data_IF_655912623705
#
_entry.id   IF_655912623705
#
_cell.length_a   1.000
_cell.length_b   1.000
_cell.length_c   1.000
_cell.angle_alpha   90.00
_cell.angle_beta   90.00
_cell.angle_gamma   90.00
#
_symmetry.space_group_name_H-M   'P 1'
#
loop_
_entity.id
_entity.type
_entity.pdbx_description
1 polymer ?
#
# COMPACT_ATOMS: atom_id res chain seq x y z
N UNK A 1 -26.13 -7.60 -12.40
CA UNK A 1 -25.15 -7.06 -12.13
C UNK A 1 -23.97 -8.13 -11.27
N UNK A 2 -22.76 -8.31 -11.82
CA UNK A 2 -22.13 -9.18 -11.19
C UNK A 2 -21.70 -8.86 -9.64
N UNK A 3 -21.70 -9.62 -8.92
CA UNK A 3 -21.29 -9.72 -7.13
C UNK A 3 -20.09 -9.03 -7.47
N UNK A 4 -19.76 -8.49 -6.18
CA UNK A 4 -18.60 -7.55 -5.82
C UNK A 4 -17.79 -8.85 -5.21
N UNK A 5 -18.39 -8.61 -3.83
CA UNK A 5 -17.94 -10.35 -3.15
C UNK A 5 -18.80 -11.21 -3.71
N UNK A 6 -17.22 -11.65 -4.67
CA UNK A 6 -17.15 -13.07 -4.87
C UNK A 6 -16.74 -13.90 -4.07
N UNK A 7 -16.46 -15.39 -4.07
CA UNK A 7 -15.87 -15.75 -3.32
C UNK A 7 -14.19 -15.99 -3.26
N UNK A 8 -13.19 -15.23 -4.50
CA UNK A 8 -11.85 -14.97 -4.50
C UNK A 8 -11.76 -13.97 -3.57
N UNK A 9 -12.37 -12.32 -4.16
CA UNK A 9 -12.46 -11.32 -3.29
C UNK A 9 -12.47 -11.42 -2.00
N UNK A 10 -13.25 -11.96 -1.17
CA UNK A 10 -13.56 -12.01 -0.14
C UNK A 10 -12.51 -12.71 0.65
N UNK A 11 -12.16 -13.70 0.06
CA UNK A 11 -10.72 -14.23 0.54
C UNK A 11 -9.87 -13.82 0.70
N UNK A 12 -9.24 -12.79 -0.36
CA UNK A 12 -8.37 -11.60 -0.70
C UNK A 12 -8.37 -11.03 0.51
N UNK A 13 -9.20 -10.32 0.50
CA UNK A 13 -9.59 -9.39 1.35
C UNK A 13 -9.26 -10.00 2.47
N UNK A 14 -9.73 -11.03 3.19
CA UNK A 14 -9.68 -11.17 4.70
C UNK A 14 -7.85 -12.00 4.69
N UNK A 15 -7.47 -11.98 3.90
CA UNK A 15 -5.95 -12.51 3.92
C UNK A 15 -5.17 -11.42 3.86
N UNK A 16 -5.64 -10.09 3.46
CA UNK A 16 -5.35 -8.64 3.28
C UNK A 16 -5.38 -8.08 4.55
N UNK A 17 -6.41 -8.11 5.60
CA UNK A 17 -6.58 -7.93 6.59
C UNK A 17 -5.83 -8.98 7.70
N UNK A 18 -5.22 -10.00 7.69
CA UNK A 18 -4.42 -10.88 8.65
C UNK A 18 -3.18 -10.82 8.17
N UNK A 19 -2.41 -10.14 7.06
CA UNK A 19 -1.25 -9.85 6.82
C UNK A 19 -1.01 -8.65 7.71
N UNK A 20 -1.73 -7.19 7.44
CA UNK A 20 -1.58 -5.68 8.45
C UNK A 20 -1.98 -6.19 9.53
N UNK A 21 -2.97 -7.02 10.31
CA UNK A 21 -3.52 -7.42 11.49
C UNK A 21 -2.19 -8.23 11.95
N UNK A 22 -1.15 -9.00 11.48
CA UNK A 22 0.12 -9.70 12.09
C UNK A 22 1.32 -8.65 12.29
N UNK A 23 1.01 -7.56 11.22
CA UNK A 23 2.03 -6.98 11.16
C UNK A 23 1.95 -5.49 12.00
N UNK A 24 0.74 -5.38 12.00
CA UNK A 24 0.54 -3.85 13.51
C UNK A 24 0.44 -4.46 14.86
N UNK A 25 0.02 -6.03 15.15
CA UNK A 25 0.05 -6.50 16.61
C UNK A 25 1.55 -6.11 17.17
N UNK A 26 2.88 -6.84 16.32
CA UNK A 26 4.25 -6.58 17.02
C UNK A 26 4.28 -5.01 16.95
N UNK A 27 3.98 -4.44 15.91
CA UNK A 27 4.68 -2.68 15.85
C UNK A 27 4.50 -2.15 17.36
N UNK A 28 3.45 -1.93 18.28
CA UNK A 28 3.59 -1.31 19.30
C UNK A 28 4.67 -1.80 20.32
N UNK A 29 5.18 -3.05 20.24
CA UNK A 29 5.15 -3.96 21.35
C UNK A 29 7.02 -4.15 20.73
N UNK A 30 7.52 -3.86 19.52
CA UNK A 30 9.02 -3.82 19.51
C UNK A 30 9.93 -2.85 20.11
N UNK A 31 9.40 -1.79 20.58
CA UNK A 31 10.60 -0.68 20.92
C UNK A 31 10.49 -1.29 22.19
N UNK A 32 8.95 -1.60 22.78
CA UNK A 32 9.28 -2.09 24.54
C UNK A 32 10.38 -3.85 24.34
N UNK A 33 10.32 -4.53 23.90
CA UNK A 33 11.21 -5.72 23.52
C UNK A 33 11.78 -5.11 23.17
N UNK A 34 12.73 -4.29 22.40
CA UNK A 34 14.08 -4.09 22.01
C UNK A 34 14.30 -3.62 23.20
N UNK A 35 13.87 -2.61 23.97
CA UNK A 35 14.71 -1.74 25.30
C UNK A 35 14.70 -2.91 26.45
N UNK A 36 13.53 -3.72 26.57
CA UNK A 36 13.40 -4.36 28.00
C UNK A 36 14.36 -5.81 27.52
N UNK A 37 14.71 -6.65 26.70
CA UNK A 37 15.51 -7.59 26.21
C UNK A 37 16.53 -7.47 26.03
N UNK A 38 17.19 -6.13 25.29
CA UNK A 38 18.25 -5.82 25.15
C UNK A 38 19.23 -4.66 25.67
N UNK A 39 18.59 -4.01 26.26
CA UNK A 39 18.70 -2.71 26.97
C UNK A 39 19.53 -1.51 25.85
N UNK A 40 18.48 -1.83 24.59
CA UNK A 40 18.59 -0.84 23.29
C UNK A 40 18.53 0.52 24.01
N UNK A 41 19.19 1.05 23.30
CA UNK A 41 18.78 3.02 23.30
C UNK A 41 17.91 3.21 22.43
N UNK A 42 16.98 4.26 22.58
CA UNK A 42 16.24 4.88 21.30
C UNK A 42 16.90 5.41 19.77
N UNK A 43 17.81 5.45 19.88
CA UNK A 43 18.70 5.84 18.64
C UNK A 43 18.38 3.95 17.78
N UNK A 44 19.15 3.10 18.58
CA UNK A 44 19.84 1.74 18.07
C UNK A 44 18.11 0.94 18.41
N UNK A 45 17.24 1.26 18.67
CA UNK A 45 15.27 1.15 18.43
C UNK A 45 15.12 1.62 17.12
N UNK A 46 15.53 2.68 16.89
CA UNK A 46 14.69 3.54 15.52
C UNK A 46 15.94 3.08 14.38
N UNK A 47 17.22 2.60 14.64
CA UNK A 47 17.85 1.93 13.57
C UNK A 47 17.16 0.58 13.47
N UNK A 48 17.11 -0.07 13.80
CA UNK A 48 16.65 -1.48 14.00
C UNK A 48 15.48 -1.37 13.03
N UNK A 49 13.94 -0.70 13.71
CA UNK A 49 12.85 -0.58 13.10
C UNK A 49 13.11 0.01 11.84
N UNK A 50 13.86 0.51 11.24
CA UNK A 50 13.91 1.55 10.19
C UNK A 50 14.19 0.53 9.31
N UNK A 51 15.29 -0.45 9.39
CA UNK A 51 15.22 -1.18 8.30
C UNK A 51 14.46 -2.00 7.44
N UNK A 52 13.78 -2.46 8.24
CA UNK A 52 12.32 -3.41 7.69
C UNK A 52 11.59 -2.14 6.53
N UNK A 53 11.38 -1.13 7.03
CA UNK A 53 10.58 0.16 6.38
C UNK A 53 11.85 0.54 5.07
N UNK A 54 12.80 0.39 4.97
CA UNK A 54 13.93 0.66 3.39
C UNK A 54 13.75 -0.48 3.19
N UNK A 55 14.26 -1.96 3.48
CA UNK A 55 13.80 -3.28 2.96
C UNK A 55 12.61 -3.36 1.90
N UNK A 56 11.35 -3.28 2.70
CA UNK A 56 10.04 -2.93 2.00
C UNK A 56 10.01 -2.24 0.78
N UNK A 57 10.56 -0.55 1.22
CA UNK A 57 10.31 0.44 -0.12
C UNK A 57 11.34 -0.12 -1.15
N UNK A 58 12.47 -0.62 -0.97
CA UNK A 58 13.19 -1.67 -2.18
C UNK A 58 12.51 -2.23 -2.44
N UNK A 59 12.13 -3.49 -1.98
CA UNK A 59 11.92 -4.44 -2.67
C UNK A 59 9.94 -4.48 -3.76
N UNK A 60 9.13 -3.10 -2.87
CA UNK A 60 7.96 -2.27 -3.77
C UNK A 60 8.68 -2.00 -5.24
N UNK A 61 9.76 -1.63 -5.49
CA UNK A 61 10.60 -0.56 -6.41
C UNK A 61 10.30 -2.13 -7.51
N UNK A 62 10.72 -3.13 -6.85
CA UNK A 62 11.17 -4.51 -7.93
C UNK A 62 9.77 -5.87 -8.09
N UNK A 63 9.19 -5.33 -7.04
CA UNK A 63 7.92 -6.32 -6.83
C UNK A 63 6.88 -6.03 -7.73
N UNK A 64 6.50 -5.03 -8.70
CA UNK A 64 5.68 -5.04 -9.71
C UNK A 64 5.70 -5.20 -10.73
N UNK A 65 7.24 -5.44 -11.16
CA UNK A 65 7.69 -5.96 -12.21
C UNK A 65 7.64 -7.31 -12.14
N UNK A 66 8.21 -8.06 -10.94
CA UNK A 66 7.93 -9.36 -10.59
C UNK A 66 6.91 -10.32 -10.80
N UNK A 67 5.90 -9.36 -10.26
CA UNK A 67 4.23 -9.69 -10.06
C UNK A 67 3.26 -9.48 -11.88
N UNK A 68 4.31 -8.53 -12.69
CA UNK A 68 3.51 -8.69 -13.56
C UNK A 68 4.59 -9.67 -14.89
N UNK A 69 5.74 -10.34 -14.27
CA UNK A 69 6.11 -10.86 -15.64
C UNK A 69 5.52 -12.82 -14.92
N UNK A 70 5.72 -12.73 -13.57
CA UNK A 70 5.99 -14.01 -13.11
C UNK A 70 4.25 -14.42 -12.31
N UNK A 71 4.09 -15.85 -12.66
CA UNK A 71 2.75 -16.20 -12.42
C UNK A 71 2.25 -15.24 -10.70
N UNK A 72 1.52 -14.38 -10.78
CA UNK A 72 1.02 -13.88 -9.83
C UNK A 72 0.39 -14.49 -8.46
N UNK A 73 0.31 -15.50 -8.53
CA UNK A 73 -0.02 -16.46 -6.98
C UNK A 73 0.62 -16.79 -6.89
N UNK A 74 1.86 -17.73 -7.50
CA UNK A 74 2.79 -18.04 -6.88
C UNK A 74 3.91 -16.84 -6.20
N UNK A 75 3.84 -15.77 -7.20
CA UNK A 75 4.44 -14.80 -6.11
C UNK A 75 4.18 -14.53 -4.95
N UNK A 76 2.52 -14.10 -4.79
CA UNK A 76 1.77 -13.67 -3.70
C UNK A 76 2.16 -14.62 -2.72
N UNK A 77 2.28 -16.16 -3.17
CA UNK A 77 2.54 -17.24 -1.67
C UNK A 77 3.57 -16.96 -1.27
N UNK A 78 4.60 -17.46 -2.66
CA UNK A 78 6.28 -16.95 -1.99
C UNK A 78 6.33 -16.27 -0.90
N UNK A 79 5.93 -14.88 -1.53
CA UNK A 79 6.12 -13.55 -0.40
C UNK A 79 5.62 -13.70 0.54
N UNK A 80 4.53 -14.07 0.80
CA UNK A 80 3.45 -14.16 2.24
C UNK A 80 3.78 -15.42 2.93
N UNK A 81 3.87 -16.43 2.61
CA UNK A 81 4.67 -17.40 3.11
C UNK A 81 6.47 -17.42 3.70
N UNK A 82 7.49 -16.38 3.13
CA UNK A 82 8.06 -16.01 3.81
C UNK A 82 8.21 -14.87 4.95
N UNK A 83 6.94 -13.99 4.61
CA UNK A 83 6.62 -13.20 5.49
C UNK A 83 6.14 -13.13 6.49
N UNK A 84 4.98 -14.63 7.09
CA UNK A 84 4.52 -15.12 7.97
C UNK A 84 5.91 -16.20 8.61
N UNK A 85 6.91 -16.35 7.81
CA UNK A 85 7.91 -17.45 8.10
C UNK A 85 9.05 -16.68 9.31
N UNK A 86 9.25 -15.38 8.95
CA UNK A 86 9.99 -14.00 9.26
C UNK A 86 9.73 -13.91 10.77
N UNK A 87 8.23 -14.07 11.13
CA UNK A 87 7.68 -13.93 12.80
C UNK A 87 8.38 -15.11 13.61
N UNK A 88 8.28 -16.17 13.27
CA UNK A 88 9.47 -17.48 13.80
C UNK A 88 11.03 -17.07 14.13
N UNK A 89 11.02 -16.17 13.11
CA UNK A 89 12.69 -15.51 13.26
C UNK A 89 12.88 -14.57 14.46
N UNK A 90 11.66 -13.75 15.04
CA UNK A 90 11.92 -13.39 16.49
C UNK A 90 11.90 -14.19 17.67
N UNK A 91 11.18 -15.69 17.36
CA UNK A 91 11.58 -16.54 18.71
C UNK A 91 12.37 -17.04 18.98
N UNK A 92 14.03 -16.98 17.82
CA UNK A 92 15.10 -17.46 17.93
C UNK A 92 15.85 -16.71 19.43
N UNK A 93 15.62 -15.41 19.55
CA UNK A 93 16.50 -14.93 20.53
C UNK A 93 17.79 -14.43 20.21
N UNK A 94 18.53 -14.34 21.46
CA UNK A 94 19.88 -14.55 21.13
C UNK A 94 20.57 -13.12 21.19
N UNK A 95 20.90 -12.42 19.63
CA UNK A 95 21.34 -11.11 20.00
C UNK A 95 20.59 -10.13 19.56
N UNK A 96 20.76 -9.17 19.59
CA UNK A 96 20.47 -7.48 19.28
C UNK A 96 20.94 -7.57 17.43
N UNK A 97 22.03 -8.08 17.09
CA UNK A 97 22.23 -8.09 15.96
C UNK A 97 21.31 -9.20 15.07
N UNK A 98 21.45 -9.99 15.27
CA UNK A 98 20.62 -11.07 14.76
C UNK A 98 19.27 -10.37 14.44
N UNK A 99 18.59 -10.62 15.72
CA UNK A 99 16.91 -9.35 16.10
C UNK A 99 16.86 -8.72 14.78
N UNK A 100 18.11 -7.81 14.58
CA UNK A 100 18.08 -6.23 13.40
C UNK A 100 18.37 -6.98 12.42
N UNK A 101 19.09 -8.02 11.75
CA UNK A 101 18.95 -8.17 10.35
C UNK A 101 17.77 -9.10 10.07
N UNK A 102 17.19 -10.11 10.91
CA UNK A 102 16.15 -10.79 10.94
C UNK A 102 14.58 -9.75 10.46
N UNK A 103 14.46 -8.87 11.16
CA UNK A 103 13.84 -7.29 11.27
C UNK A 103 14.00 -6.52 9.70
N UNK A 104 15.18 -6.33 9.76
CA UNK A 104 15.25 -6.40 8.32
C UNK A 104 14.92 -6.72 7.09
N UNK A 105 15.39 -7.91 7.01
CA UNK A 105 15.38 -8.51 6.06
C UNK A 105 13.38 -9.12 5.59
N UNK A 106 12.67 -9.16 6.95
CA UNK A 106 11.19 -9.01 6.94
C UNK A 106 10.47 -7.99 6.52
N UNK A 107 11.42 -7.30 6.26
CA UNK A 107 10.52 -5.75 4.98
C UNK A 107 10.42 -6.29 3.89
N UNK A 108 11.42 -6.87 2.91
CA UNK A 108 11.11 -7.39 1.93
C UNK A 108 9.84 -8.09 1.44
N UNK A 109 9.91 -9.26 2.24
CA UNK A 109 8.47 -9.48 2.20
C UNK A 109 7.49 -9.52 2.12
N UNK A 110 7.04 -8.54 2.98
CA UNK A 110 6.10 -7.77 3.34
C UNK A 110 5.75 -6.46 1.74
N UNK A 111 6.98 -6.20 1.73
CA UNK A 111 6.97 -4.68 0.31
C UNK A 111 6.17 -5.84 -0.55
N UNK A 112 6.62 -6.97 -1.00
CA UNK A 112 6.43 -7.74 -2.24
C UNK A 112 4.85 -8.43 -1.85
N UNK A 113 4.24 -8.35 -0.73
CA UNK A 113 2.95 -9.14 -0.78
C UNK A 113 2.01 -7.94 -0.40
N UNK A 114 2.32 -7.30 0.16
CA UNK A 114 1.40 -5.89 -0.32
C UNK A 114 1.23 -5.51 -1.66
N UNK A 115 2.33 -5.73 -2.64
CA UNK A 115 1.58 -5.49 -4.20
C UNK A 115 1.05 -6.91 -4.52
N UNK A 116 1.51 -8.13 -4.27
CA UNK A 116 1.09 -9.06 -5.26
C UNK A 116 -0.35 -9.34 -4.52
N UNK A 117 -0.61 -9.17 -3.31
CA UNK A 117 -1.97 -9.15 -3.17
C UNK A 117 -2.89 -8.34 -3.54
N UNK A 118 -2.85 -7.24 -3.32
CA UNK A 118 -3.52 -6.04 -4.15
C UNK A 118 -3.81 -6.13 -5.90
N UNK A 119 -2.87 -6.65 -6.18
CA UNK A 119 -2.89 -6.97 -7.33
C UNK A 119 -3.26 -8.23 -7.93
N UNK A 120 -4.13 -9.15 -7.58
CA UNK A 120 -4.45 -10.05 -7.02
C UNK A 120 -6.38 -10.18 -7.11
N UNK A 121 -6.45 -8.55 -5.65
CA UNK A 121 -7.69 -8.51 -5.60
C UNK A 121 -8.22 -8.08 -6.79
N UNK A 122 -7.29 -6.58 -7.50
CA UNK A 122 -7.81 -6.31 -8.59
C UNK A 122 -8.36 -7.52 -10.00
N UNK A 123 -7.45 -8.31 -9.98
CA UNK A 123 -7.54 -9.24 -11.13
C UNK A 123 -9.05 -10.26 -10.79
N UNK A 124 -9.28 -10.58 -9.90
CA UNK A 124 -10.57 -11.37 -9.10
C UNK A 124 -11.91 -10.56 -8.82
N UNK A 125 -11.38 -8.97 -9.28
CA UNK A 125 -12.93 -8.29 -9.23
C UNK A 125 -13.14 -8.19 -10.52
N UNK A 126 -14.60 -8.05 -10.88
CA UNK A 126 -15.67 -7.40 -12.06
C UNK A 126 -14.60 -6.25 -12.05
N UNK A 127 -14.61 -6.32 -14.10
CA UNK A 127 -14.70 -4.98 -14.47
C UNK A 127 -15.43 -3.40 -13.85
N UNK A 128 -16.11 -3.53 -14.38
CA UNK A 128 -17.18 -2.83 -13.49
C UNK A 128 -17.55 -2.14 -12.12
N UNK A 129 -17.23 -3.41 -11.36
CA UNK A 129 -17.29 -3.10 -9.74
C UNK A 129 -15.38 -2.85 -9.26
N UNK A 130 -14.23 -2.64 -10.19
CA UNK A 130 -13.31 -2.42 -9.92
C UNK A 130 -12.67 -1.64 -9.12
N UNK A 131 -13.16 -0.17 -9.07
CA UNK A 131 -12.93 0.62 -8.67
C UNK A 131 -13.55 0.55 -7.53
N UNK A 132 -14.88 0.38 -6.88
CA UNK A 132 -15.75 0.10 -5.51
C UNK A 132 -15.09 -0.76 -4.88
N UNK A 133 -14.38 -1.93 -5.43
CA UNK A 133 -13.33 -3.18 -4.89
C UNK A 133 -12.14 -2.54 -4.34
N UNK A 134 -11.62 -1.86 -5.23
CA UNK A 134 -10.46 -1.02 -4.41
C UNK A 134 -10.52 -0.43 -3.44
N UNK A 135 -11.78 0.75 -3.26
CA UNK A 135 -11.93 0.93 -2.13
C UNK A 135 -12.81 0.23 -0.90
N UNK A 136 -13.01 -0.90 -1.09
CA UNK A 136 -13.44 -1.85 -0.09
C UNK A 136 -12.06 -2.47 0.46
N UNK A 137 -11.40 -2.93 -0.44
CA UNK A 137 -9.99 -3.98 -0.17
C UNK A 137 -9.02 -2.88 0.74
N UNK A 138 -9.56 -1.59 0.93
CA UNK A 138 -8.56 -0.49 1.88
C UNK A 138 -8.94 -0.51 3.21
N UNK A 139 -10.46 -1.09 3.50
CA UNK A 139 -10.91 -1.11 4.00
C UNK A 139 -10.53 -2.35 5.26
N UNK A 140 -10.06 -3.12 4.82
CA UNK A 140 -9.56 -4.68 5.21
C UNK A 140 -7.89 -3.87 6.36
N UNK A 141 -7.26 -3.15 5.50
CA UNK A 141 -6.00 -2.32 6.13
C UNK A 141 -6.10 -1.54 7.38
N UNK A 142 -7.80 -0.85 7.37
CA UNK A 142 -7.50 0.15 7.96
C UNK A 142 -8.12 -0.47 9.03
N UNK A 143 -9.22 -1.71 9.02
CA UNK A 143 -9.97 -2.47 10.11
C UNK A 143 -8.38 -2.44 10.85
N UNK A 144 -7.60 -3.37 10.60
CA UNK A 144 -6.41 -4.58 11.03
C UNK A 144 -5.83 -3.25 11.72
N UNK A 145 -5.34 -2.11 11.10
CA UNK A 145 -4.82 -0.76 11.90
C UNK A 145 -5.05 -0.51 13.02
N UNK A 146 -6.71 -0.25 13.15
CA UNK A 146 -7.34 0.26 14.34
C UNK A 146 -7.50 -0.52 15.47
N UNK A 147 -7.53 -2.00 15.14
CA UNK A 147 -7.67 -3.36 15.99
C UNK A 147 -6.27 -3.78 16.64
N UNK A 148 -5.62 -4.38 16.13
CA UNK A 148 -4.73 -4.68 16.14
C UNK A 148 -3.64 -4.34 17.19
N UNK A 149 -2.75 -2.99 17.08
CA UNK A 149 -2.20 -2.88 18.22
C UNK A 149 -2.85 -2.53 19.53
N UNK A 150 -3.71 -2.09 19.58
CA UNK A 150 -4.92 -2.45 20.96
C UNK A 150 -4.26 -3.83 21.74
N UNK A 151 -4.98 -4.86 20.76
CA UNK A 151 -4.76 -6.40 20.83
C UNK A 151 -3.56 -7.05 21.30
N UNK A 152 -2.46 -6.45 20.48
CA UNK A 152 -0.95 -6.67 21.17
C UNK A 152 -0.31 -5.77 22.36
N UNK A 153 -1.12 -4.52 22.50
CA UNK A 153 -0.81 -3.77 23.81
C UNK A 153 -1.80 -4.99 24.86
N UNK A 154 -2.60 -4.77 24.88
CA UNK A 154 -3.87 -5.57 25.60
C UNK A 154 -2.89 -7.08 26.28
N UNK A 155 -2.55 -8.16 25.26
CA UNK A 155 -2.12 -9.46 25.46
C UNK A 155 -0.44 -9.53 25.87
N UNK A 156 0.09 -7.97 26.11
CA UNK A 156 1.32 -7.88 26.36
C UNK A 156 1.56 -6.95 28.06
N UNK A 157 0.27 -6.30 28.12
CA UNK A 157 -0.49 -5.88 29.77
C UNK A 157 -0.57 -6.36 30.72
N UNK A 158 -1.30 -7.68 30.10
CA UNK A 158 -1.88 -9.04 30.55
C UNK A 158 -0.84 -10.14 30.76
N UNK A 159 -0.14 -10.35 29.92
CA UNK A 159 1.01 -11.80 29.89
C UNK A 159 2.18 -11.58 30.20
N UNK A 160 2.96 -10.30 30.18
CA UNK A 160 4.53 -9.76 29.84
C UNK A 160 4.72 -10.61 28.50
N UNK A 161 4.30 -11.13 27.98
CA UNK A 161 5.08 -12.50 27.20
C UNK A 161 5.42 -11.92 25.52
N UNK A 162 6.49 -11.31 25.10
CA UNK A 162 6.12 -11.45 23.97
C UNK A 162 6.72 -12.21 22.99
N UNK A 163 7.03 -13.52 23.41
CA UNK A 163 6.79 -14.98 22.51
C UNK A 163 5.49 -15.20 21.74
N UNK A 164 4.46 -14.80 22.87
CA UNK A 164 3.33 -15.14 22.86
C UNK A 164 2.75 -14.45 21.85
N UNK A 165 2.91 -13.26 21.51
CA UNK A 165 2.61 -12.06 20.46
C UNK A 165 3.41 -12.84 19.06
N UNK A 166 4.53 -12.73 19.26
CA UNK A 166 5.03 -13.28 18.13
C UNK A 166 4.83 -14.90 17.18
N UNK A 167 3.91 -15.70 18.33
CA UNK A 167 3.60 -16.50 17.58
C UNK A 167 1.98 -16.51 17.46
N UNK A 168 1.13 -15.41 17.86
CA UNK A 168 -0.23 -14.64 17.68
C UNK A 168 0.20 -14.25 16.44
N UNK A 169 1.07 -13.86 16.08
CA UNK A 169 1.73 -13.08 14.65
C UNK A 169 1.96 -13.97 13.46
N UNK A 170 3.25 -14.57 13.59
CA UNK A 170 2.75 -15.84 12.93
C UNK A 170 1.41 -16.73 12.27
N UNK A 171 0.60 -16.98 13.13
CA UNK A 171 -0.45 -18.02 13.32
C UNK A 171 -1.83 -17.14 12.42
N UNK A 172 -1.52 -15.92 12.60
CA UNK A 172 -2.65 -15.01 12.15
C UNK A 172 -1.89 -14.90 10.39
N UNK A 173 -0.46 -14.48 10.45
CA UNK A 173 -0.22 -14.57 9.07
C UNK A 173 -0.23 -15.99 8.24
N UNK A 174 0.15 -17.47 8.74
CA UNK A 174 0.06 -18.52 7.96
C UNK A 174 -1.69 -18.55 7.76
N UNK A 175 -2.24 -18.37 8.47
CA UNK A 175 -4.66 -18.18 7.92
C UNK A 175 -4.60 -17.54 6.89
N UNK A 176 -3.44 -16.40 6.69
CA UNK A 176 -3.85 -15.33 5.72
C UNK A 176 -3.01 -15.87 4.68
N UNK A 177 -1.83 -16.61 5.02
CA UNK A 177 -1.02 -17.61 3.39
C UNK A 177 -2.34 -18.35 2.90
N UNK A 178 -2.53 -19.41 3.94
CA UNK A 178 -3.91 -20.43 3.81
C UNK A 178 -4.97 -20.09 2.97
N UNK A 179 -5.86 -18.72 3.18
CA UNK A 179 -6.97 -18.57 2.59
C UNK A 179 -6.27 -18.25 1.16
N UNK A 180 -5.28 -17.31 1.28
CA UNK A 180 -5.02 -17.60 -0.48
C UNK A 180 -4.65 -18.40 -1.27
N UNK A 181 -3.96 -19.59 -0.65
CA UNK A 181 -3.86 -20.45 -1.06
C UNK A 181 -4.92 -21.49 -1.99
N UNK A 182 -6.25 -20.71 -1.44
CA UNK A 182 -7.31 -21.20 -1.88
C UNK A 182 -7.93 -20.42 -3.02
N UNK A 183 -7.29 -19.11 -3.20
CA UNK A 183 -7.65 -18.39 -4.77
C UNK A 183 -7.59 -18.80 -5.88
N UNK A 184 -8.65 -18.75 -6.63
CA UNK A 184 -8.43 -18.77 -8.04
C UNK A 184 -8.21 -17.53 -8.67
N UNK A 185 -6.81 -17.40 -9.21
CA UNK A 185 -6.33 -16.53 -9.97
C UNK A 185 -6.45 -16.39 -11.83
N UNK A 186 -6.94 -15.82 -12.98
CA UNK A 186 -6.75 -16.13 -14.01
C UNK A 186 -5.23 -15.51 -14.44
N UNK A 187 -4.49 -16.06 -15.04
CA UNK A 187 -3.02 -15.76 -15.60
C UNK A 187 -3.42 -14.56 -16.55
N UNK A 188 -2.70 -13.83 -16.40
CA UNK A 188 -2.77 -12.49 -16.89
C UNK A 188 -1.13 -11.91 -17.37
N UNK A 189 -0.24 -12.55 -17.03
CA UNK A 189 1.16 -12.10 -16.82
C UNK A 189 1.70 -12.23 -18.33
N UNK A 190 2.97 -11.42 -18.57
CA UNK A 190 3.57 -11.82 -19.86
C UNK A 190 4.12 -13.13 -20.10
N UNK A 191 4.56 -13.91 -18.96
CA UNK A 191 5.37 -15.30 -19.37
C UNK A 191 3.90 -15.75 -19.60
N UNK A 192 2.63 -15.51 -18.93
CA UNK A 192 1.76 -17.01 -19.55
C UNK A 192 1.35 -16.25 -21.14
N UNK A 193 1.04 -15.08 -21.48
CA UNK A 193 1.01 -14.76 -22.96
C UNK A 193 2.13 -15.16 -23.52
N UNK A 194 3.01 -15.31 -23.52
CA UNK A 194 3.86 -15.73 -24.90
C UNK A 194 4.02 -17.44 -24.43
N UNK A 195 3.67 -17.87 -23.35
CA UNK A 195 3.78 -19.41 -23.55
C UNK A 195 2.50 -19.91 -24.06
N UNK A 196 1.51 -19.10 -23.79
CA UNK A 196 -0.23 -19.46 -24.88
C UNK A 196 0.30 -19.08 -26.36
N UNK A 197 1.05 -18.23 -26.61
CA UNK A 197 0.97 -18.45 -27.72
C UNK A 197 2.03 -18.69 -28.79
N UNK A 198 3.01 -19.38 -27.76
CA UNK A 198 3.89 -20.98 -28.12
C UNK A 198 3.64 -21.91 -28.70
N UNK A 199 3.01 -22.35 -27.51
CA UNK A 199 1.73 -23.32 -27.54
C UNK A 199 1.08 -23.24 -29.25
N UNK A 200 0.33 -22.70 -29.00
CA UNK A 200 -0.15 -22.14 -30.27
C UNK A 200 0.33 -22.44 -31.67
N UNK A 201 1.29 -21.93 -31.53
CA UNK A 201 2.34 -22.64 -32.91
C UNK A 201 2.93 -23.59 -33.14
N UNK A 202 3.10 -23.82 -31.61
CA UNK A 202 3.53 -25.75 -31.88
C UNK A 202 2.35 -26.67 -32.23
N UNK A 203 0.96 -26.56 -32.03
CA UNK A 203 0.42 -26.97 -32.02
C UNK A 203 -0.12 -27.01 -33.46
N UNK A 204 -0.10 -25.74 -34.16
CA UNK A 204 -0.12 -25.27 -35.46
C UNK A 204 0.92 -25.54 -36.66
N UNK A 205 2.02 -26.04 -36.18
CA UNK A 205 3.21 -26.89 -37.09
C UNK A 205 3.23 -28.46 -36.85
N UNK A 206 2.82 -28.73 -35.67
CA UNK A 206 1.92 -30.47 -35.80
C UNK A 206 0.97 -30.54 -36.16
N UNK A 207 -0.28 -29.89 -36.60
CA UNK A 207 -1.20 -30.17 -37.04
C UNK A 207 -1.24 -30.07 -38.85
N UNK A 208 -0.57 -29.52 -39.03
CA UNK A 208 -0.08 -29.22 -40.96
C UNK A 208 -1.73 -29.00 -41.60
N UNK A 209 -2.88 -28.35 -40.54
CA UNK A 209 -3.60 -27.88 -41.26
C UNK A 209 -3.60 -26.26 -41.94
N UNK A 210 -4.51 -25.97 -42.77
CA UNK A 210 -4.67 -24.67 -43.30
C UNK A 210 -5.41 -23.73 -42.57
N UNK A 211 -6.16 -24.26 -40.88
CA UNK A 211 -7.48 -23.52 -40.59
C UNK A 211 -6.70 -22.29 -39.46
N UNK A 212 -5.45 -22.91 -39.22
CA UNK A 212 -5.00 -23.06 -38.10
C UNK A 212 -4.17 -21.11 -38.37
N UNK A 213 -3.78 -21.22 -39.82
CA UNK A 213 -3.42 -19.74 -40.25
C UNK A 213 -3.69 -18.42 -39.63
N UNK A 214 -4.71 -18.24 -38.78
CA UNK A 214 -4.85 -16.97 -38.32
C UNK A 214 -4.48 -16.90 -36.89
N UNK A 215 -4.80 -17.75 -36.58
CA UNK A 215 -4.22 -18.30 -35.12
C UNK A 215 -2.93 -18.05 -34.69
N UNK A 216 -2.10 -18.70 -35.72
CA UNK A 216 -0.52 -18.68 -35.87
C UNK A 216 -0.09 -17.41 -36.09
N UNK A 217 -0.74 -16.80 -37.12
CA UNK A 217 -0.83 -15.24 -37.20
C UNK A 217 -0.37 -14.09 -36.37
N UNK A 218 -1.84 -14.58 -35.65
CA UNK A 218 -2.00 -13.55 -34.33
C UNK A 218 -0.84 -13.97 -33.34
N UNK A 219 -0.48 -15.45 -33.15
CA UNK A 219 0.43 -15.52 -32.34
C UNK A 219 1.39 -15.25 -32.21
N UNK A 220 2.12 -15.05 -33.91
CA UNK A 220 3.46 -14.67 -33.96
C UNK A 220 3.70 -13.22 -34.00
N UNK A 221 1.95 -12.81 -34.06
CA UNK A 221 2.44 -10.96 -33.70
C UNK A 221 1.81 -10.81 -32.44
N UNK A 222 1.83 -11.77 -31.89
CA UNK A 222 1.70 -11.60 -30.09
C UNK A 222 3.07 -11.47 -30.04
N UNK A 223 3.78 -12.58 -30.26
CA UNK A 223 5.84 -13.11 -29.88
C UNK A 223 5.99 -11.84 -30.42
N UNK A 224 5.85 -11.02 -31.66
CA UNK A 224 6.80 -10.25 -32.18
C UNK A 224 6.58 -8.59 -31.45
N UNK A 225 5.34 -8.38 -30.87
CA UNK A 225 4.69 -7.48 -29.96
C UNK A 225 5.57 -7.54 -28.82
N UNK A 226 5.73 -8.69 -28.24
CA UNK A 226 6.29 -8.59 -27.05
C UNK A 226 7.95 -8.70 -26.55
N UNK A 227 8.18 -9.47 -28.09
CA UNK A 227 10.26 -9.32 -28.02
C UNK A 227 10.40 -7.66 -28.26
N UNK A 228 9.65 -6.91 -29.32
CA UNK A 228 9.99 -5.59 -29.21
C UNK A 228 9.89 -4.85 -28.17
N UNK A 229 8.35 -4.81 -27.14
CA UNK A 229 8.64 -4.57 -26.19
C UNK A 229 8.83 -4.31 -25.00
N UNK A 230 9.84 -6.25 -24.84
CA UNK A 230 10.51 -6.77 -23.65
C UNK A 230 11.58 -5.94 -24.13
N UNK A 231 12.33 -5.54 -24.95
CA UNK A 231 13.50 -5.17 -25.10
C UNK A 231 13.34 -3.63 -25.03
N UNK A 232 12.62 -3.03 -25.37
CA UNK A 232 12.01 -1.24 -24.91
C UNK A 232 11.68 -1.03 -23.34
N UNK A 233 11.02 -2.47 -22.85
CA UNK A 233 10.85 -2.58 -21.53
C UNK A 233 11.59 -2.89 -20.86
N UNK A 234 12.91 -3.97 -21.08
CA UNK A 234 13.87 -4.33 -20.17
C UNK A 234 15.11 -2.89 -20.37
N UNK A 235 15.25 -2.03 -21.01
CA UNK A 235 15.90 -1.21 -21.02
C UNK A 235 15.51 0.02 -20.98
N UNK A 236 13.65 0.53 -20.06
CA UNK A 236 13.07 1.77 -19.51
C UNK A 236 13.16 1.22 -18.30
N UNK A 237 12.69 2.86 -17.02
CA UNK A 237 12.59 3.03 -15.76
C UNK A 237 11.26 2.59 -16.07
N UNK A 238 10.10 2.24 -16.88
CA UNK A 238 8.92 1.88 -17.35
C UNK A 238 8.72 0.06 -16.60
N UNK A 239 9.49 -0.35 -16.65
CA UNK A 239 10.19 -2.12 -15.98
C UNK A 239 9.55 -1.83 -14.29
N UNK A 240 10.12 -0.51 -13.46
CA UNK A 240 9.94 -0.66 -12.02
C UNK A 240 9.15 0.60 -11.83
N UNK A 241 8.58 1.38 -12.52
CA UNK A 241 7.73 2.32 -12.53
C UNK A 241 7.17 3.02 -13.85
N UNK A 242 5.19 2.53 -13.39
CA UNK A 242 4.95 3.12 -14.36
C UNK A 242 4.94 4.71 -14.83
N UNK A 243 6.01 4.85 -15.83
CA UNK A 243 6.31 5.98 -16.68
C UNK A 243 4.93 7.03 -16.68
N UNK A 244 3.81 6.44 -17.86
CA UNK A 244 2.35 7.28 -17.73
C UNK A 244 2.18 7.60 -16.31
N UNK A 245 2.24 7.18 -15.26
CA UNK A 245 1.63 7.23 -13.79
C UNK A 245 2.85 8.67 -13.31
N UNK A 246 3.71 9.07 -13.80
CA UNK A 246 4.67 9.95 -13.10
C UNK A 246 3.90 10.79 -12.39
N UNK A 247 3.30 11.73 -12.69
CA UNK A 247 1.89 13.06 -12.63
C UNK A 247 1.02 12.87 -11.60
N UNK A 248 0.65 11.82 -11.45
CA UNK A 248 -0.31 10.62 -10.31
C UNK A 248 1.02 10.63 -9.54
N UNK A 249 1.98 9.97 -9.59
CA UNK A 249 3.11 9.71 -8.68
C UNK A 249 3.69 11.13 -8.02
N UNK A 250 3.88 12.01 -8.45
CA UNK A 250 4.65 13.26 -7.81
C UNK A 250 3.31 13.99 -7.11
N UNK A 251 2.39 14.37 -7.24
CA UNK A 251 1.06 14.46 -6.67
C UNK A 251 0.87 13.88 -5.96
N UNK A 252 0.93 12.35 -5.78
CA UNK A 252 0.81 11.46 -4.73
C UNK A 252 1.90 11.76 -3.40
N UNK A 253 3.30 11.51 -3.90
CA UNK A 253 4.12 11.62 -2.96
C UNK A 253 4.01 13.30 -2.14
N UNK A 254 3.65 13.78 -2.35
CA UNK A 254 3.31 15.58 -2.14
C UNK A 254 2.17 15.16 -1.00
N UNK A 255 1.01 14.41 -1.27
CA UNK A 255 0.25 14.60 -0.55
C UNK A 255 0.63 13.35 0.96
N UNK A 256 0.83 12.56 0.33
CA UNK A 256 1.65 11.12 1.66
C UNK A 256 2.97 11.96 2.25
N UNK A 257 3.81 13.02 1.74
CA UNK A 257 4.50 14.28 2.74
C UNK A 257 4.13 14.90 3.95
N UNK A 258 2.74 15.12 3.47
CA UNK A 258 2.08 15.95 4.45
C UNK A 258 1.33 15.13 5.56
N UNK A 259 1.14 13.56 5.28
CA UNK A 259 0.24 12.67 6.17
C UNK A 259 1.83 11.85 6.89
N UNK A 260 2.95 12.15 5.98
CA UNK A 260 4.47 11.68 6.97
C UNK A 260 5.01 12.23 8.28
N UNK A 261 4.90 13.84 7.79
CA UNK A 261 5.21 14.58 8.85
C UNK A 261 3.92 14.87 10.09
N UNK A 262 2.54 14.83 9.84
CA UNK A 262 1.50 14.90 10.59
C UNK A 262 1.64 13.65 11.80
N UNK A 263 1.74 12.49 11.09
CA UNK A 263 1.71 11.14 11.72
C UNK A 263 2.87 10.35 12.41
N UNK A 264 3.77 11.40 12.13
CA UNK A 264 5.20 11.47 12.93
C UNK A 264 5.33 11.93 14.32
N UNK A 265 4.86 12.91 14.00
CA UNK A 265 4.62 14.58 14.96
C UNK A 265 3.82 14.65 15.95
N UNK A 266 2.57 13.94 15.85
CA UNK A 266 1.42 14.34 16.39
C UNK A 266 1.54 13.87 17.61
N UNK A 267 2.35 12.68 18.34
CA UNK A 267 2.16 12.06 19.51
C UNK A 267 2.65 13.06 20.13
N UNK A 268 4.40 13.42 19.65
CA UNK A 268 4.79 13.91 20.58
C UNK A 268 4.41 15.89 20.81
N UNK A 269 4.03 15.99 19.57
CA UNK A 269 2.95 17.68 19.66
C UNK A 269 1.62 17.54 20.37
N UNK A 270 0.53 16.47 20.22
CA UNK A 270 -0.60 16.39 21.41
C UNK A 270 -0.16 16.36 22.91
N UNK A 271 1.45 15.73 22.87
CA UNK A 271 1.49 15.42 24.54
C UNK A 271 2.11 16.77 25.27
N UNK A 272 2.92 17.26 24.31
CA UNK A 272 3.98 18.66 24.93
C UNK A 272 2.71 20.12 24.58
N UNK A 273 2.57 20.03 23.76
CA UNK A 273 1.30 21.01 22.99
C UNK A 273 -0.10 21.21 23.69
N UNK A 274 -0.58 20.18 23.93
CA UNK A 274 -2.14 19.87 24.43
C UNK A 274 -2.00 19.22 25.59
N UNK A 275 -0.85 18.85 26.39
CA UNK A 275 -1.38 18.15 27.59
C UNK A 275 -2.05 16.67 27.40
N UNK A 276 -2.04 16.03 25.95
CA UNK A 276 -2.77 14.46 26.16
C UNK A 276 -2.27 13.88 25.87
N UNK A 277 -1.89 12.78 26.86
CA UNK A 277 -0.65 11.55 26.93
C UNK A 277 -1.67 10.58 26.20
N UNK A 278 -2.54 10.33 25.47
CA UNK A 278 -3.49 9.06 24.82
C UNK A 278 -4.21 9.86 23.34
N UNK A 279 -3.56 11.25 22.91
CA UNK A 279 -3.78 12.46 21.98
C UNK A 279 -3.71 12.01 20.73
N UNK A 280 -2.61 10.93 20.62
CA UNK A 280 -2.09 10.50 19.36
C UNK A 280 -3.09 9.13 18.70
N UNK A 281 -3.28 8.30 19.72
CA UNK A 281 -4.04 7.18 19.26
C UNK A 281 -5.34 7.67 19.55
N UNK A 282 -6.02 8.40 20.17
CA UNK A 282 -7.21 9.03 19.77
C UNK A 282 -7.63 9.54 18.61
N UNK A 283 -6.67 10.30 18.04
CA UNK A 283 -6.68 11.51 16.96
C UNK A 283 -6.49 9.91 15.49
N UNK A 284 -5.89 9.22 15.63
CA UNK A 284 -5.81 8.19 14.32
C UNK A 284 -7.28 7.14 14.55
N UNK A 285 -7.92 6.55 15.95
CA UNK A 285 -8.81 6.17 15.78
C UNK A 285 -9.78 6.82 15.39
N UNK A 286 -10.23 8.13 15.67
CA UNK A 286 -11.58 9.17 14.66
C UNK A 286 -10.62 9.06 13.49
N UNK A 287 -9.72 9.06 12.85
CA UNK A 287 -9.44 9.75 11.89
C UNK A 287 -9.52 8.07 10.85
N UNK A 288 -9.39 7.06 11.52
CA UNK A 288 -9.68 5.60 10.63
C UNK A 288 -10.98 5.35 10.47
N UNK A 289 -11.69 5.51 11.46
CA UNK A 289 -12.92 5.41 11.50
C UNK A 289 -14.07 6.80 10.62
N UNK A 290 -13.75 7.91 10.69
CA UNK A 290 -13.57 8.90 9.48
C UNK A 290 -13.46 8.19 7.91
N UNK A 291 -12.19 8.19 8.40
CA UNK A 291 -11.79 7.57 6.58
C UNK A 291 -12.45 6.09 6.32
N UNK A 292 -12.87 5.17 6.82
CA UNK A 292 -13.93 3.97 7.00
C UNK A 292 -14.96 4.19 6.41
N UNK A 293 -15.72 5.51 6.84
CA UNK A 293 -17.18 6.15 6.67
C UNK A 293 -16.81 6.58 5.54
N UNK A 294 -16.20 7.81 5.31
CA UNK A 294 -15.81 8.07 3.95
C UNK A 294 -15.48 7.17 2.22
N UNK A 295 -15.13 5.83 2.53
CA UNK A 295 -14.70 4.81 2.04
C UNK A 295 -16.23 3.91 1.45
N UNK A 296 -17.11 4.32 2.43
CA UNK A 296 -18.58 3.63 2.10
C UNK A 296 -19.23 4.44 1.38
N UNK A 297 -19.33 5.53 1.68
CA UNK A 297 -19.83 7.22 1.43
C UNK A 297 -19.53 6.82 -0.25
N UNK A 298 -17.97 6.57 -0.62
CA UNK A 298 -17.55 6.91 -1.94
C UNK A 298 -17.67 5.69 -2.51
N UNK A 299 -17.98 4.46 -2.48
CA UNK A 299 -18.44 3.35 -2.90
C UNK A 299 -19.14 3.42 -3.99
N UNK A 300 -19.97 4.66 -3.94
CA UNK A 300 -21.52 4.35 -5.00
C UNK A 300 -20.48 5.39 -6.34
N UNK A 301 -19.50 6.01 -5.79
CA UNK A 301 -19.41 7.26 -7.28
C UNK A 301 -18.49 6.34 -7.97
N UNK A 302 -17.42 5.78 -6.66
CA UNK A 302 -16.66 4.68 -7.89
C UNK A 302 -17.19 3.83 -8.23
N UNK A 303 -18.11 3.14 -8.08
CA UNK A 303 -19.15 2.35 -8.66
C UNK A 303 -19.43 2.84 -10.11
N UNK A 304 -19.84 4.04 -10.08
CA UNK A 304 -20.24 4.84 -11.06
C UNK A 304 -18.97 5.21 -12.19
N UNK A 305 -18.02 4.80 -12.15
CA UNK A 305 -16.53 5.08 -12.65
C UNK A 305 -16.01 6.81 -12.91
N UNK A 306 -17.01 7.35 -11.57
CA UNK A 306 -16.91 8.91 -11.09
C UNK A 306 -15.01 8.77 -10.08
N UNK A 307 -14.52 8.47 -10.86
CA UNK A 307 -13.01 8.19 -10.34
C UNK A 307 -12.32 9.50 -9.86
N UNK A 308 -12.25 10.69 -10.96
CA UNK A 308 -12.20 11.81 -10.89
C UNK A 308 -12.68 12.53 -10.16
N UNK A 309 -13.88 13.06 -9.93
CA UNK A 309 -14.92 13.69 -8.81
C UNK A 309 -14.54 12.61 -7.03
N UNK A 310 -14.42 11.80 -6.80
CA UNK A 310 -13.67 11.22 -6.20
C UNK A 310 -12.11 11.51 -5.64
N UNK A 311 -11.22 11.47 -6.44
CA UNK A 311 -9.84 12.23 -6.39
C UNK A 311 -10.27 13.96 -6.09
N UNK A 312 -11.10 14.44 -6.75
CA UNK A 312 -11.21 15.91 -6.55
C UNK A 312 -11.77 15.96 -5.48
N UNK A 313 -12.95 15.59 -5.35
CA UNK A 313 -13.23 15.54 -3.41
C UNK A 313 -12.61 15.30 -2.64
N UNK A 314 -11.68 14.49 -2.62
CA UNK A 314 -10.65 13.71 -1.07
C UNK A 314 -9.20 15.43 -1.13
N UNK A 315 -9.45 15.46 -2.31
CA UNK A 315 -7.79 16.25 -2.15
C UNK A 315 -8.17 17.69 -1.40
N UNK A 316 -9.43 18.24 -2.20
CA UNK A 316 -10.04 19.55 -1.81
C UNK A 316 -10.35 19.47 -0.18
N UNK A 317 -10.74 18.40 0.36
CA UNK A 317 -11.06 18.22 1.79
C UNK A 317 -9.46 17.95 2.77
N UNK A 318 -8.48 17.23 1.50
CA UNK A 318 -7.38 17.56 2.37
C UNK A 318 -6.56 18.78 2.78
N UNK A 319 -6.68 19.14 1.40
CA UNK A 319 -5.93 20.69 1.88
C UNK A 319 -6.60 21.49 2.90
N UNK A 320 -7.83 21.50 3.08
CA UNK A 320 -8.73 22.19 3.81
C UNK A 320 -8.08 21.22 4.97
N UNK A 321 -8.26 20.30 5.25
CA UNK A 321 -7.73 19.83 6.54
C UNK A 321 -6.56 19.95 7.06
N UNK A 322 -5.60 20.09 6.27
CA UNK A 322 -4.13 20.33 6.54
C UNK A 322 -3.68 22.05 7.06
N UNK A 323 -4.58 22.92 6.03
CA UNK A 323 -4.74 24.38 6.94
C UNK A 323 -5.20 24.13 7.81
N UNK A 324 -6.40 23.97 8.03
CA UNK A 324 -7.06 23.81 9.36
C UNK A 324 -6.60 23.44 10.54
N UNK A 325 -5.53 22.02 10.29
CA UNK A 325 -4.54 22.40 11.17
C UNK A 325 -3.88 22.48 11.62
N UNK A 326 -3.07 23.22 11.11
CA UNK A 326 -1.55 24.26 11.12
C UNK A 326 -2.15 25.22 11.55
N UNK A 327 -2.94 26.04 11.39
CA UNK A 327 -4.01 27.19 11.90
C UNK A 327 -4.56 27.21 13.75
N UNK A 328 -5.49 25.87 13.72
CA UNK A 328 -6.09 25.58 15.10
C UNK A 328 -5.15 24.72 15.97
N UNK A 329 -5.23 25.23 17.70
CA UNK A 329 -4.29 24.70 18.32
C UNK A 329 -4.95 24.22 19.60
N UNK A 330 -6.21 23.80 19.16
CA UNK A 330 -6.57 23.53 20.45
C UNK A 330 -7.24 22.31 20.43
N UNK A 331 -7.92 21.90 21.79
CA UNK A 331 -8.25 19.99 21.29
C UNK A 331 -9.58 19.88 20.72
N UNK A 332 -10.61 20.66 20.36
CA UNK A 332 -11.59 20.22 19.66
C UNK A 332 -11.32 20.50 18.04
N UNK A 333 -10.38 21.61 17.75
CA UNK A 333 -9.66 21.19 16.50
C UNK A 333 -8.90 20.37 16.18
N UNK A 334 -8.27 19.95 17.04
CA UNK A 334 -7.46 18.56 16.72
C UNK A 334 -8.11 17.47 16.31
N UNK A 335 -9.15 17.48 17.09
CA UNK A 335 -10.28 16.17 16.54
C UNK A 335 -10.72 16.58 15.44
N UNK A 336 -11.19 17.56 15.20
CA UNK A 336 -12.50 17.99 13.79
C UNK A 336 -11.34 17.88 12.90
N UNK A 337 -9.77 18.15 12.69
CA UNK A 337 -8.94 17.91 11.76
C UNK A 337 -9.05 16.50 11.19
N UNK A 338 -8.92 15.59 12.75
CA UNK A 338 -8.96 14.14 12.32
C UNK A 338 -10.04 13.89 11.49
N UNK A 339 -11.26 14.12 11.77
CA UNK A 339 -12.17 13.50 11.10
C UNK A 339 -12.49 14.46 9.52
N UNK A 340 -11.87 15.36 9.23
CA UNK A 340 -11.81 15.74 8.25
C UNK A 340 -10.96 15.09 7.29
N UNK A 341 -9.71 14.87 7.65
CA UNK A 341 -8.82 14.22 7.09
C UNK A 341 -9.02 13.05 7.12
N UNK A 342 -9.69 12.30 7.54
CA UNK A 342 -10.23 11.19 7.47
C UNK A 342 -11.01 11.40 6.26
N UNK A 343 -12.36 11.88 6.01
CA UNK A 343 -13.10 11.83 5.22
C UNK A 343 -12.16 12.13 3.85
N UNK A 344 -11.13 13.20 3.94
CA UNK A 344 -10.48 13.56 2.56
C UNK A 344 -9.40 12.23 2.18
N UNK A 345 -8.78 11.10 2.93
CA UNK A 345 -7.78 10.32 2.53
C UNK A 345 -8.89 9.00 2.57
N UNK A 346 -9.96 9.19 2.75
CA UNK A 346 -11.08 7.61 2.51
C UNK A 346 -11.36 7.67 1.36
N UNK A 347 -11.71 9.06 0.30
CA UNK A 347 -12.06 9.17 -1.08
C UNK A 347 -10.68 9.53 -2.05
N UNK A 348 -10.19 9.95 -1.67
CA UNK A 348 -8.66 9.99 -2.33
C UNK A 348 -8.03 8.86 -2.58
N UNK A 349 -7.61 8.19 -1.42
CA UNK A 349 -6.63 6.76 -1.74
C UNK A 349 -6.82 5.70 -3.08
N UNK A 350 -8.42 5.37 -2.47
CA UNK A 350 -8.94 4.69 -3.67
C UNK A 350 -8.98 4.95 -5.21
N UNK A 351 -9.55 6.81 -5.06
CA UNK A 351 -9.37 7.19 -6.35
C UNK A 351 -8.20 6.82 -6.86
N UNK A 352 -6.83 7.71 -6.12
CA UNK A 352 -5.96 7.43 -6.72
C UNK A 352 -5.12 6.11 -6.96
N UNK A 353 -5.47 5.12 -6.40
CA UNK A 353 -5.32 3.68 -6.50
C UNK A 353 -5.99 3.13 -8.12
N UNK A 354 -6.99 3.78 -8.56
CA UNK A 354 -7.73 3.76 -9.59
C UNK A 354 -7.44 4.20 -10.91
N UNK A 355 -6.85 5.21 -10.69
CA UNK A 355 -6.45 6.28 -11.17
C UNK A 355 -4.89 5.51 -12.36
N UNK A 356 -4.12 4.93 -11.16
CA UNK A 356 -2.88 4.06 -11.52
C UNK A 356 -3.08 2.78 -12.29
N UNK A 357 -4.24 2.01 -11.97
CA UNK A 357 -4.39 0.93 -12.41
C UNK A 357 -4.81 1.32 -14.12
N UNK A 358 -5.88 2.41 -13.92
CA UNK A 358 -6.69 2.84 -15.43
C UNK A 358 -5.77 3.47 -16.18
N UNK A 359 -4.47 3.47 -15.75
CA UNK A 359 -3.14 4.12 -17.07
C UNK A 359 -2.30 3.07 -17.14
N UNK A 360 -2.78 1.82 -16.91
CA UNK A 360 -1.92 0.73 -16.94
C UNK A 360 -2.89 -0.63 -17.56
N UNK A 361 -1.89 -0.87 -18.23
CA UNK A 361 -2.45 -2.25 -19.18
C UNK A 361 -2.68 -3.37 -18.35
N UNK A 362 -3.24 -4.22 -18.46
CA UNK A 362 -4.01 -5.32 -17.20
C UNK A 362 -2.70 -6.41 -16.95
N UNK A 363 -1.79 -6.46 -18.22
CA UNK A 363 -0.48 -7.27 -18.04
C UNK A 363 0.30 -6.34 -17.20
N UNK A 364 0.20 -5.13 -16.72
CA UNK A 364 1.04 -4.26 -15.85
C UNK A 364 0.47 -3.46 -14.61
N UNK A 365 -0.65 -4.25 -14.31
CA UNK A 365 -1.62 -4.15 -12.76
C UNK A 365 -0.48 -4.04 -11.42
N UNK A 366 0.73 -5.24 -11.54
CA UNK A 366 1.66 -5.30 -10.69
C UNK A 366 2.76 -3.50 -10.44
N UNK A 367 2.89 -3.22 -11.58
CA UNK A 367 3.74 -2.09 -11.88
C UNK A 367 2.85 -1.05 -11.14
N UNK A 368 1.73 -0.84 -11.75
CA UNK A 368 0.80 0.42 -11.56
C UNK A 368 0.80 0.75 -9.67
N UNK A 369 0.51 -1.05 -9.01
CA UNK A 369 0.59 -1.04 -7.64
C UNK A 369 1.45 -0.68 -7.26
N UNK A 370 2.78 -1.36 -7.36
CA UNK A 370 4.00 -0.83 -7.03
C UNK A 370 4.43 0.63 -7.01
N UNK A 371 4.02 1.20 -8.31
CA UNK A 371 4.52 3.01 -8.46
C UNK A 371 3.17 3.80 -7.04
N UNK A 372 2.28 3.09 -7.63
CA UNK A 372 1.25 3.93 -6.04
C UNK A 372 2.03 3.54 -4.97
N UNK A 373 2.04 2.32 -4.08
CA UNK A 373 2.81 2.50 -3.08
C UNK A 373 4.08 2.41 -3.07
N UNK A 374 5.20 3.06 -3.66
CA UNK A 374 6.51 3.29 -4.27
C UNK A 374 6.25 5.18 -3.72
N UNK A 375 5.25 5.69 -5.16
CA UNK A 375 5.23 7.12 -4.59
C UNK A 375 4.79 7.36 -3.41
N UNK A 376 3.70 6.84 -2.40
CA UNK A 376 3.34 6.82 -1.18
C UNK A 376 4.42 7.25 0.12
N UNK A 377 5.43 6.14 -0.04
CA UNK A 377 6.07 5.43 1.43
C UNK A 377 7.09 6.78 1.25
N UNK A 378 7.48 7.21 -0.54
CA UNK A 378 8.83 8.19 -0.44
C UNK A 378 8.52 9.40 0.01
N UNK A 379 7.28 9.83 -0.49
CA UNK A 379 5.91 10.85 0.36
C UNK A 379 6.65 11.29 1.60
N UNK A 380 6.04 10.10 2.40
CA UNK A 380 6.13 9.30 3.71
C UNK A 380 7.50 9.97 4.53
N UNK A 381 8.57 8.84 3.58
CA UNK A 381 9.56 9.49 3.69
C UNK A 381 10.62 10.59 3.68
N UNK A 382 10.10 11.20 3.04
CA UNK A 382 10.76 12.63 2.95
C UNK A 382 9.84 13.54 3.84
N UNK A 383 8.81 13.27 3.85
CA UNK A 383 8.17 14.31 5.08
C UNK A 383 8.69 14.20 6.57
N UNK A 384 9.10 12.59 6.82
CA UNK A 384 9.38 12.26 8.26
C UNK A 384 10.47 13.06 8.49
N UNK A 385 11.21 12.81 7.14
CA UNK A 385 12.81 13.53 7.52
C UNK A 385 12.92 14.90 7.88
N UNK A 386 12.09 15.39 6.72
CA UNK A 386 12.14 16.98 6.18
C UNK A 386 11.33 17.70 7.55
N UNK A 387 10.02 17.17 8.09
CA UNK A 387 9.36 17.39 9.01
C UNK A 387 10.38 17.78 10.47
N UNK A 388 11.09 16.54 10.65
CA UNK A 388 11.69 16.34 11.44
C UNK A 388 13.00 17.25 12.19
N UNK A 389 13.49 17.74 10.55
CA UNK A 389 14.76 19.12 10.71
C UNK A 389 13.45 20.44 10.80
N UNK A 390 12.63 20.62 9.83
CA UNK A 390 11.70 21.57 10.62
C UNK A 390 11.55 21.50 12.14
N UNK A 391 10.82 20.91 12.70
CA UNK A 391 10.27 20.64 14.12
C UNK A 391 11.41 20.84 14.94
N UNK A 392 12.68 21.01 14.87
CA UNK A 392 13.77 20.89 16.07
C UNK A 392 14.10 22.47 15.61
N UNK A 393 14.34 22.58 14.38
CA UNK A 393 15.35 23.91 14.15
C UNK A 393 13.68 25.42 14.43
N UNK A 394 12.85 25.31 14.06
CA UNK A 394 11.57 25.96 14.15
C UNK A 394 10.09 25.82 14.75
N UNK A 395 10.19 24.25 15.47
CA UNK A 395 9.09 23.93 15.85
C UNK A 395 7.93 23.65 15.42
N UNK A 396 6.78 22.69 15.91
CA UNK A 396 6.16 21.79 15.42
C UNK A 396 5.35 22.18 14.46
N UNK A 397 4.47 23.63 14.78
CA UNK A 397 3.68 24.78 14.30
C UNK A 397 4.58 24.83 12.19
N UNK A 398 5.56 25.11 12.23
CA UNK A 398 6.30 24.72 11.52
C UNK A 398 6.44 23.91 10.21
N UNK A 399 6.74 22.78 10.95
CA UNK A 399 6.09 21.62 10.60
C UNK A 399 5.19 21.37 9.88
N UNK A 400 3.83 21.69 10.65
CA UNK A 400 2.44 21.51 10.01
C UNK A 400 1.92 22.05 9.19
N UNK A 401 3.00 23.54 9.03
CA UNK A 401 2.41 24.84 8.05
C UNK A 401 3.21 24.32 6.67
N UNK A 402 4.52 23.93 6.98
CA UNK A 402 5.07 22.95 5.30
C UNK A 402 4.47 21.83 4.65
N UNK A 403 3.95 21.20 5.91
CA UNK A 403 3.15 20.30 4.96
C UNK A 403 1.61 20.66 4.95
N UNK A 404 1.34 21.36 5.20
CA UNK A 404 -0.04 22.14 4.59
C UNK A 404 0.27 22.58 3.73
N UNK A 405 1.50 23.01 3.31
CA UNK A 405 1.61 24.13 1.93
C UNK A 405 2.59 22.87 0.78
N UNK A 406 3.24 21.88 1.33
CA UNK A 406 3.10 20.90 0.41
C UNK A 406 2.30 20.30 -0.17
N UNK A 407 1.34 19.76 1.02
CA UNK A 407 -0.51 19.60 0.46
C UNK A 407 -1.11 20.19 -0.37
N UNK A 408 -0.83 21.78 -0.47
CA UNK A 408 -1.96 22.44 -0.93
C UNK A 408 -0.96 22.24 -2.50
N UNK A 409 0.50 22.67 -3.09
CA UNK A 409 0.94 22.74 -4.22
C UNK A 409 0.43 21.62 -4.73
N UNK A 410 0.73 19.86 -4.31
CA UNK A 410 0.08 18.75 -4.87
C UNK A 410 -1.00 19.01 -5.24
N UNK A 411 -2.05 19.55 -4.73
CA UNK A 411 -3.78 19.72 -4.74
C UNK A 411 -3.52 20.46 -6.07
N UNK A 412 -2.63 21.49 -5.96
CA UNK A 412 -2.94 22.86 -6.99
C UNK A 412 -2.23 22.28 -8.67
N UNK A 413 -1.22 20.90 -8.34
CA UNK A 413 -0.72 20.47 -9.60
C UNK A 413 -1.96 19.26 -9.94
N UNK A 414 -2.57 19.03 -9.19
CA UNK A 414 -3.36 18.10 -9.24
C UNK A 414 -4.33 18.79 -10.38
N UNK A 415 -5.08 19.76 -10.20
CA UNK A 415 -5.97 20.62 -11.15
C UNK A 415 -5.63 21.41 -12.11
N UNK A 416 -3.89 21.97 -11.93
CA UNK A 416 -3.70 22.06 -13.11
C UNK A 416 -3.12 21.39 -14.33
N UNK A 417 -2.26 20.17 -13.99
CA UNK A 417 -2.28 19.21 -14.62
C UNK A 417 -2.62 17.33 -14.77
N UNK A 418 -2.45 16.90 -13.67
CA UNK A 418 -2.46 15.46 -12.99
C UNK A 418 -3.79 15.24 -13.91
N UNK A 419 -4.96 15.62 -13.38
CA UNK A 419 -6.45 15.89 -13.80
C UNK A 419 -6.56 15.64 -15.72
N UNK A 420 -5.94 16.92 -16.18
CA UNK A 420 -6.25 16.83 -17.84
C UNK A 420 -5.34 15.42 -18.38
N UNK A 421 -4.08 15.51 -17.62
CA UNK A 421 -3.23 14.24 -18.38
C UNK A 421 -3.73 12.79 -17.93
N UNK A 422 -4.28 12.51 -16.74
CA UNK A 422 -5.11 11.40 -16.51
C UNK A 422 -6.22 11.16 -17.78
N UNK A 423 -6.99 12.50 -17.92
CA UNK A 423 -8.50 11.93 -18.11
C UNK A 423 -7.82 11.77 -20.04
N UNK A 424 -7.23 12.50 -20.68
CA UNK A 424 -6.36 12.14 -22.20
C UNK A 424 -5.70 10.91 -22.31
N UNK A 425 -4.90 10.09 -20.86
CA UNK A 425 -4.07 8.77 -20.85
C UNK A 425 -4.68 7.60 -20.59
N UNK A 426 -5.86 8.06 -20.19
CA UNK A 426 -6.51 6.27 -19.35
C UNK A 426 -6.85 5.69 -20.03
N UNK A 427 -6.52 3.99 -20.02
CA UNK A 427 -6.93 3.03 -20.69
C UNK A 427 -8.48 3.01 -20.84
N UNK A 428 -9.32 3.18 -20.11
CA UNK A 428 -10.68 2.67 -19.32
C UNK A 428 -11.63 4.03 -18.31
#
# INVERSE_FOLDING_TARGET
MPRLWNANYTKVWLANFMIFFSFMLVMPILPLYLSEQYGAGKHTIGVVLSGYTITALVARLFSGYIVDTYNRKTVLLLSYGLFATFFLGYLIGGSLILFAVIRTLHGAPFGTTTVSNSTVAIDVLPAERRAEGIGYYGLSNNLATAISPTVGLAIYETSGNYDLIFLLSFLTALAGFLINSTVTVRETTKLSAVKDAKQTLEAAHDANEIDFGKDAEHARHILSLYHHDLLHYLKTLDRFFLVKGWSVGLMLACLSFSYGVLSTYIAIYSKERLGMTSGAAAFFLVLSLSLMAARLMGSRSLRRGEVVRNATLGMSISVFSYLAFAAIHNYWGFFACAVILGLGNGHMFPAVQTMFVNLAPNNRRGTANSSMLTSWDVGIGLGVVVGGIISEISGYYAAFWTASFVNAVGVAFYFAYVRQSYMRNRLR
#
